data_IF_072011885702
#
_entry.id   IF_072011885702
#
_cell.length_a   1.000
_cell.length_b   1.000
_cell.length_c   1.000
_cell.angle_alpha   90.00
_cell.angle_beta   90.00
_cell.angle_gamma   90.00
#
_symmetry.space_group_name_H-M   'P 1'
#
loop_
_entity.id
_entity.type
_entity.pdbx_description
1 polymer ?
#
# COMPACT_ATOMS: atom_id res chain seq x y z
N UNK A 1 14.31 -10.64 25.64
CA UNK A 1 14.78 -9.70 24.82
C UNK A 1 13.85 -10.30 23.24
N UNK A 2 12.86 -9.26 22.73
CA UNK A 2 11.90 -9.24 22.04
C UNK A 2 12.29 -8.58 20.71
N UNK A 3 12.41 -9.52 20.28
CA UNK A 3 13.13 -8.79 18.24
C UNK A 3 12.06 -8.79 17.64
N UNK A 4 11.68 -7.47 16.83
CA UNK A 4 10.99 -6.32 16.53
C UNK A 4 11.16 -7.24 14.68
N UNK A 5 9.96 -7.94 14.27
CA UNK A 5 9.99 -8.73 12.94
C UNK A 5 9.91 -6.77 11.76
N UNK A 6 10.88 -7.00 11.41
CA UNK A 6 10.94 -5.86 10.02
C UNK A 6 9.75 -6.46 9.08
N UNK A 7 8.50 -5.60 8.78
CA UNK A 7 7.88 -5.78 7.61
C UNK A 7 8.83 -4.83 6.42
N UNK A 8 9.00 -6.09 5.36
CA UNK A 8 9.68 -6.06 4.13
C UNK A 8 8.66 -6.64 3.07
N UNK A 9 8.44 -6.19 1.93
CA UNK A 9 7.61 -6.69 0.78
C UNK A 9 8.72 -5.73 -0.16
N UNK A 10 8.92 -6.76 -1.06
CA UNK A 10 10.12 -6.17 -2.21
C UNK A 10 9.24 -5.12 -2.95
N UNK A 11 10.01 -4.18 -3.45
CA UNK A 11 10.33 -3.48 -4.22
C UNK A 11 11.24 -3.42 -5.94
N UNK A 12 10.77 -4.05 -6.85
CA UNK A 12 11.99 -3.94 -7.81
C UNK A 12 11.18 -2.90 -8.87
N UNK A 13 12.58 -2.25 -9.20
CA UNK A 13 11.85 -1.46 -10.36
C UNK A 13 12.67 -2.32 -11.91
N UNK A 14 12.13 -2.37 -12.76
CA UNK A 14 12.87 -2.29 -13.94
C UNK A 14 13.31 -1.06 -14.49
N UNK A 15 14.76 -0.91 -14.72
CA UNK A 15 15.88 -0.06 -15.56
C UNK A 15 15.24 -0.18 -17.36
N UNK A 16 14.39 0.84 -17.46
CA UNK A 16 14.32 1.51 -18.76
C UNK A 16 15.26 2.76 -18.80
N UNK A 17 16.99 2.19 -19.59
CA UNK A 17 17.75 3.29 -19.46
C UNK A 17 17.42 3.80 -21.43
N UNK A 18 17.39 5.08 -20.81
CA UNK A 18 16.77 5.91 -22.85
C UNK A 18 19.11 6.07 -22.63
N UNK A 19 18.80 5.69 -24.08
CA UNK A 19 20.25 6.33 -24.33
C UNK A 19 20.40 7.41 -24.26
N UNK A 20 21.53 8.57 -24.54
CA UNK A 20 21.62 9.25 -25.13
C UNK A 20 22.89 9.69 -26.01
N UNK A 21 22.33 10.11 -26.96
CA UNK A 21 23.41 11.25 -28.01
C UNK A 21 23.97 12.80 -28.16
N UNK A 22 25.15 12.24 -28.32
CA UNK A 22 25.98 13.48 -28.31
C UNK A 22 26.45 14.19 -29.11
N UNK A 23 26.14 15.46 -30.07
CA UNK A 23 27.15 16.41 -30.73
C UNK A 23 28.11 17.02 -30.17
N UNK A 24 29.11 17.06 -30.89
CA UNK A 24 30.31 18.14 -30.12
C UNK A 24 30.47 19.67 -30.98
N UNK A 25 31.72 20.09 -30.43
CA UNK A 25 32.40 21.45 -31.05
C UNK A 25 31.75 22.11 -30.21
N UNK A 26 32.97 22.90 -29.15
CA UNK A 26 34.10 23.99 -29.47
C UNK A 26 33.32 25.53 -29.79
N UNK A 27 33.78 26.60 -29.08
CA UNK A 27 35.40 27.15 -28.31
C UNK A 27 34.77 28.80 -27.34
N UNK A 28 35.42 29.08 -26.71
CA UNK A 28 36.39 30.49 -26.83
C UNK A 28 35.97 31.10 -25.01
N UNK A 29 37.62 30.89 -24.95
CA UNK A 29 38.23 31.86 -23.92
C UNK A 29 37.55 32.82 -23.26
N UNK A 30 37.86 32.94 -21.64
CA UNK A 30 38.44 34.07 -20.93
C UNK A 30 38.47 33.73 -19.36
N UNK A 31 40.12 34.16 -18.52
CA UNK A 31 40.17 33.43 -17.82
C UNK A 31 40.64 34.76 -16.29
N UNK A 32 39.83 34.76 -15.58
CA UNK A 32 40.10 35.14 -14.31
C UNK A 32 39.90 34.55 -13.31
N UNK A 33 40.76 34.06 -12.44
CA UNK A 33 41.17 33.51 -10.69
C UNK A 33 40.85 34.42 -9.78
N UNK A 34 39.71 33.75 -8.55
CA UNK A 34 39.96 33.69 -7.05
C UNK A 34 39.09 32.82 -6.31
N UNK A 35 40.30 32.15 -5.50
CA UNK A 35 39.30 30.48 -4.61
C UNK A 35 38.94 31.28 -3.04
N UNK A 36 37.98 31.11 -2.73
CA UNK A 36 37.38 30.89 -1.60
C UNK A 36 36.62 30.31 -1.02
N UNK A 37 36.50 29.21 -0.12
CA UNK A 37 35.97 27.90 0.42
C UNK A 37 34.45 28.07 0.39
N UNK A 38 33.85 26.55 -0.24
CA UNK A 38 32.26 26.50 0.60
C UNK A 38 32.05 25.92 1.85
N UNK A 39 31.13 27.18 2.66
CA UNK A 39 30.89 26.43 3.85
C UNK A 39 30.18 25.35 3.70
N UNK A 40 30.06 24.26 4.62
CA UNK A 40 29.00 23.20 4.34
C UNK A 40 27.59 23.12 5.16
N UNK A 41 26.47 23.51 4.33
CA UNK A 41 25.36 23.05 4.36
C UNK A 41 24.47 24.01 5.50
N UNK A 42 22.80 23.90 5.69
CA UNK A 42 22.28 22.63 5.69
C UNK A 42 21.83 22.08 4.40
N UNK A 43 21.77 21.30 3.68
CA UNK A 43 21.07 20.30 3.32
C UNK A 43 19.85 19.94 3.93
N UNK A 44 18.88 20.54 3.17
CA UNK A 44 17.27 20.40 3.55
C UNK A 44 16.96 19.14 2.71
N UNK A 45 17.50 18.40 3.66
CA UNK A 45 17.10 16.76 3.38
C UNK A 45 15.37 16.91 3.47
N UNK A 46 15.30 16.88 2.33
CA UNK A 46 13.37 17.17 1.28
C UNK A 46 13.13 15.07 1.98
N UNK A 47 12.73 14.78 3.05
CA UNK A 47 12.67 13.73 3.86
C UNK A 47 11.61 13.04 2.69
N UNK A 48 11.97 12.12 1.91
CA UNK A 48 10.95 11.66 0.94
C UNK A 48 9.47 11.16 1.75
N UNK A 49 8.48 11.63 1.67
CA UNK A 49 7.22 11.41 2.68
C UNK A 49 7.25 9.70 2.80
N UNK A 50 7.39 9.80 3.88
CA UNK A 50 7.65 8.01 4.25
C UNK A 50 6.47 7.67 4.40
N UNK A 51 5.99 6.71 3.14
CA UNK A 51 4.63 5.85 3.08
C UNK A 51 4.32 5.54 4.29
N UNK A 52 2.80 6.12 4.59
CA UNK A 52 2.60 6.49 6.03
C UNK A 52 2.20 4.92 6.33
N UNK A 53 3.42 3.88 6.99
CA UNK A 53 2.70 2.16 7.48
C UNK A 53 1.44 2.28 8.04
N UNK A 54 0.90 1.58 7.26
CA UNK A 54 -0.19 0.67 8.36
C UNK A 54 0.12 0.04 9.39
N UNK A 55 -0.53 0.09 10.54
CA UNK A 55 -0.30 -0.56 12.04
C UNK A 55 -1.38 -1.36 12.16
N UNK A 56 -1.26 -2.23 13.23
CA UNK A 56 -2.52 -3.05 13.11
C UNK A 56 -3.51 -2.51 14.05
N UNK A 57 -3.74 -1.36 14.73
CA UNK A 57 -4.56 -1.24 15.30
C UNK A 57 -5.36 0.03 14.31
N UNK A 58 -4.57 0.52 13.29
CA UNK A 58 -5.65 1.34 12.38
C UNK A 58 -5.80 0.17 10.88
N UNK A 59 -5.08 -0.75 10.30
CA UNK A 59 -5.87 -1.64 9.50
C UNK A 59 -7.01 -2.23 10.37
N UNK A 60 -7.26 -2.53 11.61
CA UNK A 60 -8.54 -3.20 12.53
C UNK A 60 -9.56 -2.37 12.36
N UNK A 61 -9.25 -1.08 13.21
CA UNK A 61 -10.01 0.39 12.68
C UNK A 61 -10.50 0.14 11.44
N UNK A 62 -9.98 0.06 10.47
CA UNK A 62 -10.64 0.07 9.08
C UNK A 62 -11.45 -0.72 8.54
N UNK A 63 -10.90 -2.21 9.19
CA UNK A 63 -11.62 -3.39 8.67
C UNK A 63 -13.60 -3.35 9.43
N UNK A 64 -13.05 -3.24 10.85
CA UNK A 64 -14.32 -2.67 11.42
C UNK A 64 -15.38 -1.23 10.71
N UNK A 65 -15.03 -0.94 10.30
CA UNK A 65 -15.40 0.89 9.18
C UNK A 65 -16.19 0.13 8.31
N UNK A 66 -15.37 -1.22 7.75
CA UNK A 66 -15.62 -1.40 5.93
C UNK A 66 -16.64 -2.50 6.08
N UNK A 67 -16.61 -3.18 7.68
CA UNK A 67 -18.08 -3.95 7.63
C UNK A 67 -19.27 -3.42 7.58
N UNK A 68 -18.84 -1.65 8.69
CA UNK A 68 -20.35 -1.32 8.70
C UNK A 68 -21.15 0.12 7.92
N UNK A 69 -20.40 0.33 7.12
CA UNK A 69 -20.31 1.12 5.94
C UNK A 69 -19.96 0.53 4.45
N UNK A 70 -19.44 -0.29 4.59
CA UNK A 70 -19.33 -0.63 2.97
C UNK A 70 -18.23 -0.27 2.41
N UNK A 71 -18.05 -0.21 0.89
CA UNK A 71 -17.44 1.16 0.17
C UNK A 71 -17.59 2.72 0.53
N UNK A 72 -18.26 3.00 0.89
CA UNK A 72 -18.79 4.52 1.61
C UNK A 72 -17.52 5.12 2.20
N UNK A 73 -16.73 5.19 1.42
CA UNK A 73 -14.83 5.89 2.15
C UNK A 73 -15.22 7.35 2.85
N UNK A 74 -16.43 7.91 2.52
CA UNK A 74 -16.28 9.20 3.22
C UNK A 74 -16.87 8.63 4.69
N UNK A 75 -17.69 7.82 4.83
CA UNK A 75 -18.22 6.94 6.24
C UNK A 75 -16.88 6.19 7.32
N UNK A 76 -16.11 5.52 6.04
CA UNK A 76 -14.87 5.22 6.03
C UNK A 76 -14.24 5.99 7.18
N UNK A 77 -13.80 7.05 6.65
CA UNK A 77 -12.58 7.96 7.24
C UNK A 77 -13.57 8.71 8.12
N UNK A 78 -14.69 9.20 8.15
CA UNK A 78 -15.32 9.85 9.36
C UNK A 78 -15.07 8.89 10.57
N UNK A 79 -15.45 7.34 10.74
CA UNK A 79 -15.19 6.57 11.91
C UNK A 79 -13.72 6.52 11.84
N UNK A 80 -12.71 6.86 11.31
CA UNK A 80 -11.30 6.12 11.56
C UNK A 80 -10.99 7.39 12.38
N UNK A 81 -11.02 8.95 12.03
CA UNK A 81 -11.11 10.18 12.96
C UNK A 81 -12.06 9.92 13.87
N UNK A 82 -12.80 9.31 13.89
CA UNK A 82 -13.42 9.26 15.53
C UNK A 82 -12.71 8.64 16.37
N UNK A 83 -11.84 7.79 16.08
CA UNK A 83 -10.69 6.64 16.65
C UNK A 83 -9.13 7.57 16.77
N UNK A 84 -9.16 8.24 16.32
CA UNK A 84 -8.08 9.51 16.27
C UNK A 84 -7.11 8.90 15.51
N UNK A 85 -7.66 8.14 14.23
CA UNK A 85 -6.57 7.92 13.03
C UNK A 85 -6.94 8.69 11.85
N UNK A 86 -6.37 9.29 11.86
CA UNK A 86 -6.29 10.21 10.53
C UNK A 86 -5.57 9.81 9.24
N UNK A 87 -6.15 9.63 8.68
CA UNK A 87 -6.30 9.01 7.00
C UNK A 87 -7.33 10.00 5.78
N UNK A 88 -7.12 10.15 4.98
CA UNK A 88 -7.37 10.85 4.52
C UNK A 88 -8.72 9.84 3.10
N UNK A 89 -9.72 10.20 2.54
CA UNK A 89 -10.13 9.38 1.63
C UNK A 89 -9.84 8.79 0.30
N UNK A 90 -8.28 9.17 -0.21
CA UNK A 90 -7.76 8.62 -0.75
C UNK A 90 -6.86 7.45 -0.50
N UNK A 91 -6.39 7.73 0.67
CA UNK A 91 -5.90 6.55 1.33
C UNK A 91 -6.06 5.53 1.77
N UNK A 92 -7.48 5.41 1.94
CA UNK A 92 -8.57 4.87 2.83
C UNK A 92 -8.86 4.07 1.42
N UNK A 93 -9.12 4.49 0.25
CA UNK A 93 -9.21 3.62 -0.75
C UNK A 93 -8.21 3.27 -1.29
N UNK A 94 -6.99 3.53 -1.91
CA UNK A 94 -5.58 3.17 -2.24
C UNK A 94 -5.50 1.72 -1.15
N UNK A 95 -5.50 1.93 0.02
CA UNK A 95 -5.34 0.85 1.21
C UNK A 95 -6.42 -0.61 0.57
N UNK A 96 -7.55 -0.21 1.00
CA UNK A 96 -8.87 -1.12 -0.08
C UNK A 96 -8.62 -1.49 -1.50
N UNK A 97 -7.91 -1.17 -1.96
CA UNK A 97 -7.98 -1.61 -3.62
C UNK A 97 -6.81 -2.59 -3.53
N UNK A 98 -5.36 -1.40 -3.07
CA UNK A 98 -4.23 -2.59 -2.80
C UNK A 98 -4.25 -4.31 -2.02
N UNK A 99 -5.27 -4.08 -0.78
CA UNK A 99 -5.40 -5.75 -0.30
C UNK A 99 -6.37 -6.23 -0.81
N UNK A 100 -7.35 -5.73 -1.52
CA UNK A 100 -7.98 -6.49 -2.91
C UNK A 100 -7.15 -6.98 -4.07
N UNK A 101 -6.64 -6.22 -4.35
CA UNK A 101 -5.59 -6.99 -5.43
C UNK A 101 -4.46 -8.23 -4.56
N UNK A 102 -3.87 -8.00 -3.42
CA UNK A 102 -3.10 -9.21 -2.69
C UNK A 102 -3.90 -10.00 -2.64
N UNK A 103 -5.58 -9.96 -2.21
CA UNK A 103 -6.22 -10.83 -1.89
C UNK A 103 -6.84 -11.47 -2.82
N UNK A 104 -7.31 -10.84 -4.05
CA UNK A 104 -7.76 -11.49 -5.13
C UNK A 104 -6.23 -12.26 -6.06
N UNK A 105 -5.30 -11.88 -5.87
CA UNK A 105 -3.89 -12.84 -6.74
C UNK A 105 -3.68 -14.28 -5.40
N UNK A 106 -4.19 -14.37 -4.49
CA UNK A 106 -3.98 -15.48 -3.62
C UNK A 106 -5.53 -16.17 -3.71
N UNK A 107 -6.43 -15.30 -3.68
CA UNK A 107 -7.89 -16.35 -3.37
C UNK A 107 -8.23 -17.00 -4.69
N UNK A 108 -8.11 -18.05 -5.19
CA UNK A 108 -9.31 -18.82 -6.40
C UNK A 108 -10.30 -18.58 -6.42
N UNK A 109 -10.67 -17.39 -6.24
CA UNK A 109 -12.18 -16.85 -6.45
C UNK A 109 -12.10 -16.07 -7.77
N UNK A 110 -12.61 -17.69 -8.91
CA UNK A 110 -13.30 -16.90 -10.10
C UNK A 110 -14.81 -16.03 -10.07
N UNK A 111 -14.82 -15.07 -11.18
CA UNK A 111 -15.73 -14.34 -11.12
C UNK A 111 -17.35 -15.48 -11.32
N UNK A 112 -16.81 -16.33 -11.98
CA UNK A 112 -17.81 -17.21 -12.22
C UNK A 112 -18.27 -18.29 -11.23
N UNK A 113 -18.31 -18.38 -10.05
CA UNK A 113 -18.53 -18.75 -8.63
C UNK A 113 -19.80 -18.84 -8.31
N UNK A 114 -20.14 -17.57 -8.50
CA UNK A 114 -21.27 -16.59 -8.13
C UNK A 114 -21.92 -15.35 -8.98
N UNK A 115 -22.19 -16.05 -10.12
CA UNK A 115 -22.54 -15.01 -11.51
C UNK A 115 -23.82 -13.88 -10.66
N UNK A 116 -24.81 -14.45 -10.20
CA UNK A 116 -25.58 -13.42 -9.34
C UNK A 116 -25.45 -11.99 -8.88
N UNK A 117 -23.96 -12.73 -8.17
CA UNK A 117 -23.48 -11.54 -7.39
C UNK A 117 -23.02 -10.18 -7.34
N UNK A 118 -23.27 -9.21 -7.21
CA UNK A 118 -22.57 -7.97 -8.12
C UNK A 118 -21.22 -7.85 -7.37
N UNK A 119 -20.31 -7.51 -8.36
CA UNK A 119 -18.77 -7.26 -8.09
C UNK A 119 -17.93 -6.85 -6.80
N UNK A 120 -18.92 -5.95 -6.83
CA UNK A 120 -18.67 -5.10 -5.42
C UNK A 120 -18.63 -5.85 -4.18
N UNK A 121 -19.87 -6.49 -4.49
CA UNK A 121 -19.75 -7.45 -3.45
C UNK A 121 -19.28 -8.08 -3.19
N UNK A 122 -18.68 -8.81 -4.30
CA UNK A 122 -17.71 -10.09 -3.94
C UNK A 122 -16.53 -9.48 -3.31
N UNK A 123 -16.37 -8.20 -4.15
CA UNK A 123 -14.56 -7.33 -3.88
C UNK A 123 -14.80 -7.21 -2.32
N UNK A 124 -15.58 -6.60 -1.58
CA UNK A 124 -15.80 -6.48 -0.41
C UNK A 124 -16.06 -7.75 0.63
N UNK A 125 -16.42 -8.75 0.17
CA UNK A 125 -16.65 -10.08 0.86
C UNK A 125 -15.06 -10.73 1.03
N UNK A 126 -13.98 -10.70 0.02
CA UNK A 126 -12.83 -11.10 -0.41
C UNK A 126 -12.02 -10.04 0.50
N UNK A 127 -12.16 -8.87 1.12
CA UNK A 127 -11.12 -8.34 1.68
C UNK A 127 -11.46 -8.22 3.31
N UNK A 128 -13.14 -8.70 3.40
CA UNK A 128 -13.18 -8.81 5.06
C UNK A 128 -12.42 -10.08 5.18
N UNK A 129 -13.05 -11.47 4.60
CA UNK A 129 -12.52 -12.68 5.33
C UNK A 129 -11.35 -13.33 5.12
N UNK A 130 -10.61 -12.39 3.95
CA UNK A 130 -9.13 -12.17 3.93
C UNK A 130 -8.46 -11.45 5.38
N UNK A 131 -9.23 -10.39 5.56
CA UNK A 131 -8.50 -10.16 7.11
C UNK A 131 -9.02 -11.14 7.90
N UNK A 132 -10.45 -11.37 8.35
CA UNK A 132 -10.45 -12.28 9.53
C UNK A 132 -9.43 -13.53 9.31
N UNK A 133 -9.70 -14.33 8.10
CA UNK A 133 -8.10 -15.30 8.16
C UNK A 133 -7.04 -15.12 8.58
N UNK A 134 -6.52 -13.74 8.85
CA UNK A 134 -5.13 -13.34 8.98
C UNK A 134 -5.33 -12.82 10.36
N UNK A 135 -6.26 -12.79 10.71
CA UNK A 135 -6.41 -12.23 12.62
C UNK A 135 -6.62 -13.64 13.20
N UNK A 136 -7.43 -14.81 12.52
CA UNK A 136 -7.74 -15.74 12.98
C UNK A 136 -6.23 -16.53 13.44
N UNK A 137 -5.59 -16.19 12.52
CA UNK A 137 -4.12 -17.33 11.94
C UNK A 137 -2.86 -16.27 12.32
N UNK A 138 -3.21 -15.42 12.83
CA UNK A 138 -1.85 -14.78 13.43
C UNK A 138 -0.79 -14.41 11.84
N UNK A 139 -1.23 -14.08 10.49
CA UNK A 139 -0.22 -14.13 9.62
C UNK A 139 -0.17 -14.93 9.45
N UNK A 140 0.00 -16.78 9.41
CA UNK A 140 0.49 -17.84 8.87
C UNK A 140 0.36 -17.98 7.35
N UNK A 141 1.12 -18.42 6.58
CA UNK A 141 0.94 -18.54 5.64
C UNK A 141 -0.28 -18.29 4.78
N UNK A 142 -0.45 -17.69 4.14
CA UNK A 142 -1.64 -17.96 3.48
C UNK A 142 -1.47 -19.51 2.76
N UNK A 143 -3.25 -19.83 2.76
CA UNK A 143 -3.53 -20.83 2.08
C UNK A 143 -5.03 -20.87 1.48
N UNK A 144 -4.86 -21.37 -0.01
CA UNK A 144 -6.05 -20.43 -0.89
C UNK A 144 -7.16 -21.58 -0.47
N UNK A 145 -6.62 -22.70 -0.23
CA UNK A 145 -7.65 -23.97 -0.23
C UNK A 145 -8.48 -23.95 0.83
N UNK A 146 -7.76 -23.51 2.43
CA UNK A 146 -8.26 -23.49 3.73
C UNK A 146 -8.97 -21.55 3.83
N UNK A 147 -8.34 -21.49 3.14
CA UNK A 147 -9.32 -19.43 2.71
C UNK A 147 -10.59 -19.45 1.75
N UNK A 148 -10.63 -20.43 0.85
CA UNK A 148 -11.88 -21.05 0.35
C UNK A 148 -12.91 -21.56 0.93
N UNK A 149 -12.55 -22.51 2.17
CA UNK A 149 -13.65 -23.14 2.83
C UNK A 149 -14.33 -21.96 3.66
N UNK A 150 -12.96 -21.39 4.36
CA UNK A 150 -13.53 -20.81 5.54
C UNK A 150 -14.56 -19.58 4.84
N UNK A 151 -14.33 -19.13 3.23
CA UNK A 151 -14.93 -17.87 3.12
C UNK A 151 -16.32 -18.90 2.69
N UNK A 152 -16.29 -19.70 2.07
CA UNK A 152 -17.78 -21.03 1.91
C UNK A 152 -18.33 -21.10 3.36
N UNK A 153 -18.14 -21.56 4.34
CA UNK A 153 -18.41 -22.09 5.56
C UNK A 153 -18.80 -20.65 6.65
N UNK A 154 -18.30 -19.75 6.86
CA UNK A 154 -18.85 -18.59 7.24
C UNK A 154 -17.92 -18.28 8.55
#
# INVERSE_FOLDING_TARGET
>A
MGDSAHFAVPSAPVGRRRVPSRPAAQASSASTPAQADPEPAPSTSEQKPTKAVWNSAEVNAFYEALKKHGKDFEAVVKTLVKRSISRDKDQVRNFYFNALKTFKAACLFDDELFPEISKDIKEMFIVINAYEWKRKTNNASYDATNFKKLVLDG
#
